data_IF_288189899187
#
_entry.id   IF_288189899187
#
_cell.length_a   1.000
_cell.length_b   1.000
_cell.length_c   1.000
_cell.angle_alpha   90.00
_cell.angle_beta   90.00
_cell.angle_gamma   90.00
#
_symmetry.space_group_name_H-M   'P 1'
#
loop_
_entity.id
_entity.type
_entity.pdbx_description
1 polymer ?
#
# COMPACT_ATOMS: atom_id res chain seq x y z
N UNK A 1 -23.51 0.71 20.48
CA UNK A 1 -22.13 0.32 18.84
C UNK A 1 -21.84 -0.43 18.82
N UNK A 2 -21.16 -0.78 17.45
CA UNK A 2 -21.05 -1.86 17.06
C UNK A 2 -20.06 -1.69 16.65
N UNK A 3 -18.87 -3.31 16.63
CA UNK A 3 -17.36 -3.11 16.22
C UNK A 3 -17.15 -2.70 14.99
N UNK A 4 -18.08 -2.33 14.01
CA UNK A 4 -17.83 -1.73 12.96
C UNK A 4 -17.85 -0.39 13.02
N UNK A 5 -19.02 0.01 13.82
CA UNK A 5 -19.28 1.37 14.07
C UNK A 5 -18.03 2.45 14.76
N UNK A 6 -16.97 1.99 15.45
CA UNK A 6 -15.71 1.85 16.77
C UNK A 6 -14.91 2.26 15.47
N UNK A 7 -14.98 1.21 15.00
CA UNK A 7 -13.70 1.26 13.76
C UNK A 7 -13.52 2.30 12.62
N UNK A 8 -15.09 2.77 12.54
CA UNK A 8 -14.77 3.95 11.65
C UNK A 8 -14.58 4.91 12.22
N UNK A 9 -15.50 5.18 14.14
CA UNK A 9 -14.86 6.46 14.39
C UNK A 9 -13.76 6.84 14.80
N UNK A 10 -12.34 5.67 14.29
CA UNK A 10 -11.55 5.32 15.24
C UNK A 10 -10.60 5.90 13.82
N UNK A 11 -10.56 5.79 12.12
CA UNK A 11 -10.52 5.87 11.42
C UNK A 11 -10.77 7.24 11.22
N UNK A 12 -11.86 8.00 11.54
CA UNK A 12 -12.70 9.36 11.66
C UNK A 12 -11.26 10.26 12.26
N UNK A 13 -11.06 9.81 14.08
CA UNK A 13 -10.53 10.32 14.89
C UNK A 13 -8.59 10.58 14.12
N UNK A 14 -8.05 9.06 14.05
CA UNK A 14 -7.09 9.04 13.42
C UNK A 14 -6.45 10.14 12.42
N UNK A 15 -7.71 10.37 11.47
CA UNK A 15 -7.47 10.76 9.83
C UNK A 15 -7.26 12.74 10.61
N UNK A 16 -8.11 12.41 11.53
CA UNK A 16 -7.76 14.10 12.62
C UNK A 16 -6.95 15.19 13.29
N UNK A 17 -6.24 13.92 13.64
CA UNK A 17 -4.81 13.98 14.45
C UNK A 17 -4.24 14.22 13.76
N UNK A 18 -3.82 13.58 12.62
CA UNK A 18 -2.95 13.25 11.84
C UNK A 18 -2.76 14.46 11.39
N UNK A 19 -3.81 15.19 10.61
CA UNK A 19 -4.06 16.04 9.52
C UNK A 19 -3.27 17.52 10.34
N UNK A 20 -2.88 17.90 11.38
CA UNK A 20 -2.03 18.62 12.25
C UNK A 20 -0.72 18.64 12.49
N UNK A 21 -0.11 17.56 11.73
CA UNK A 21 1.20 16.93 11.23
C UNK A 21 1.24 17.15 9.43
N UNK A 22 2.93 17.81 9.12
CA UNK A 22 3.35 17.96 8.05
C UNK A 22 3.03 16.39 7.44
N UNK A 23 3.04 15.84 6.07
CA UNK A 23 2.62 15.10 5.59
C UNK A 23 4.10 13.87 6.10
N UNK A 24 5.39 14.68 5.96
CA UNK A 24 6.44 13.39 5.91
C UNK A 24 6.30 13.73 7.98
N UNK A 25 6.27 14.45 8.50
CA UNK A 25 5.84 13.96 9.83
C UNK A 25 4.61 12.84 10.25
N UNK A 26 4.12 12.64 9.40
CA UNK A 26 3.40 11.73 9.92
C UNK A 26 3.43 10.50 9.63
N UNK A 27 4.19 10.27 8.76
CA UNK A 27 4.91 8.81 8.76
C UNK A 27 5.80 8.87 10.04
N UNK A 28 7.09 9.51 10.42
CA UNK A 28 7.93 9.20 11.43
C UNK A 28 6.98 9.23 12.81
N UNK A 29 5.85 9.72 12.96
CA UNK A 29 5.16 9.34 14.03
C UNK A 29 4.60 8.51 14.53
N UNK A 30 3.76 7.75 13.17
CA UNK A 30 3.37 6.72 13.08
C UNK A 30 4.16 5.99 12.98
N UNK A 31 5.17 5.34 12.58
CA UNK A 31 6.95 4.75 13.20
C UNK A 31 7.30 4.67 14.50
N UNK A 32 7.33 5.90 15.35
CA UNK A 32 7.75 5.96 16.31
C UNK A 32 6.56 5.15 17.53
N UNK A 33 4.92 5.44 16.79
CA UNK A 33 3.84 5.09 17.64
C UNK A 33 4.28 3.42 17.72
N UNK A 34 4.79 2.65 16.79
CA UNK A 34 5.14 1.28 16.85
C UNK A 34 6.26 0.99 18.09
N UNK A 35 6.76 2.20 18.26
CA UNK A 35 8.20 2.04 18.94
C UNK A 35 9.70 1.70 18.46
N UNK A 36 9.57 2.37 16.92
CA UNK A 36 10.01 2.47 15.84
C UNK A 36 11.25 3.61 16.62
N UNK A 37 12.24 3.67 17.52
CA UNK A 37 13.00 5.15 17.93
C UNK A 37 14.19 5.26 16.86
N UNK A 38 14.98 4.52 15.91
CA UNK A 38 15.64 5.18 15.38
C UNK A 38 15.17 4.61 13.67
N UNK A 39 15.48 4.58 12.47
CA UNK A 39 14.97 4.23 10.79
C UNK A 39 13.23 4.36 10.96
N UNK A 40 13.05 5.88 11.10
CA UNK A 40 11.47 6.23 10.87
C UNK A 40 11.75 6.77 9.50
N UNK A 41 12.73 6.66 8.52
CA UNK A 41 12.18 7.37 7.44
C UNK A 41 11.64 6.54 6.23
N UNK A 42 11.07 6.96 5.57
CA UNK A 42 10.20 6.09 4.30
C UNK A 42 10.70 4.84 3.80
N UNK A 43 12.14 5.21 3.28
CA UNK A 43 12.41 4.12 2.71
C UNK A 43 13.44 3.11 3.70
N UNK A 44 13.43 3.80 4.87
CA UNK A 44 13.62 2.09 5.95
C UNK A 44 13.11 1.01 6.23
N UNK A 45 13.55 -0.05 6.69
CA UNK A 45 13.31 -1.29 7.15
C UNK A 45 13.62 -1.66 8.55
N UNK A 46 13.20 -1.36 9.77
CA UNK A 46 13.51 -1.53 10.80
C UNK A 46 13.44 -3.29 11.55
N UNK A 47 12.63 -4.07 10.70
CA UNK A 47 12.41 -4.94 11.45
C UNK A 47 12.65 -5.64 10.45
N UNK A 48 12.93 -5.90 9.32
CA UNK A 48 14.09 -6.52 8.28
C UNK A 48 12.85 -8.09 7.85
N UNK A 49 11.80 -7.29 7.39
CA UNK A 49 10.83 -8.45 6.39
C UNK A 49 10.54 -8.06 5.28
N UNK A 50 11.54 -6.93 4.97
CA UNK A 50 11.27 -6.38 2.92
C UNK A 50 10.66 -5.60 2.74
N UNK A 51 9.75 -4.73 3.73
CA UNK A 51 9.06 -3.84 3.46
C UNK A 51 9.69 -2.65 3.74
N UNK A 52 9.39 -1.41 3.33
CA UNK A 52 9.69 -0.32 3.89
C UNK A 52 8.92 0.30 4.94
N UNK A 53 9.04 1.24 5.74
CA UNK A 53 7.99 2.04 6.41
C UNK A 53 7.03 2.83 5.46
N UNK A 54 7.21 3.28 4.46
CA UNK A 54 6.37 3.49 3.64
C UNK A 54 5.49 2.44 3.09
N UNK A 55 5.97 1.58 2.46
CA UNK A 55 5.43 0.64 2.50
C UNK A 55 3.95 -0.10 3.29
N UNK A 56 4.57 -0.18 4.35
CA UNK A 56 3.39 -0.61 5.61
C UNK A 56 2.80 0.30 6.14
N UNK A 57 3.05 1.88 5.82
CA UNK A 57 2.39 2.70 6.46
C UNK A 57 1.16 2.94 5.11
N UNK A 58 1.49 2.11 3.95
CA UNK A 58 0.38 2.24 2.54
C UNK A 58 -0.08 0.89 3.19
N UNK A 59 0.02 0.05 3.81
CA UNK A 59 -0.86 -1.19 4.45
C UNK A 59 -1.06 -1.86 5.32
N UNK A 60 -1.01 -0.60 6.34
CA UNK A 60 -1.52 -0.64 7.87
C UNK A 60 -0.75 -1.95 8.35
N UNK A 61 0.70 -2.53 8.27
CA UNK A 61 0.99 -3.13 8.97
C UNK A 61 1.92 -3.08 10.50
N UNK A 62 2.96 -3.41 10.89
CA UNK A 62 3.84 -3.22 12.01
C UNK A 62 5.07 -2.88 11.75
N UNK A 63 6.11 -1.60 11.41
CA UNK A 63 6.98 -1.66 11.11
C UNK A 63 8.05 -2.02 12.68
N UNK A 64 7.38 -2.58 13.37
CA UNK A 64 8.73 -3.30 14.69
C UNK A 64 8.59 -4.93 14.21
N UNK A 65 7.14 -5.10 13.78
CA UNK A 65 7.22 -6.79 13.92
C UNK A 65 7.06 -7.65 12.30
N UNK A 66 8.35 -8.09 12.03
CA UNK A 66 8.35 -8.74 10.59
C UNK A 66 7.03 -10.31 10.54
N UNK A 67 6.72 -10.17 11.65
CA UNK A 67 5.70 -11.20 11.56
C UNK A 67 4.13 -10.41 10.85
N UNK A 68 3.92 -9.31 11.11
CA UNK A 68 2.91 -8.37 10.94
C UNK A 68 2.70 -7.75 9.12
N UNK A 69 3.64 -8.24 8.24
CA UNK A 69 3.63 -8.22 7.02
C UNK A 69 2.40 -7.99 6.12
N UNK A 70 2.65 -6.36 5.45
CA UNK A 70 1.12 -6.86 4.15
C UNK A 70 2.22 -6.21 2.83
N UNK A 71 2.16 -7.27 1.81
CA UNK A 71 2.93 -6.69 0.53
C UNK A 71 1.91 -5.80 0.06
N UNK A 72 2.48 -4.72 -0.28
CA UNK A 72 1.38 -3.78 -1.36
C UNK A 72 0.96 -3.85 -2.57
N UNK A 73 1.68 -4.73 -3.13
CA UNK A 73 1.58 -5.58 -4.38
C UNK A 73 1.60 -7.19 -4.73
N UNK A 74 0.99 -7.45 -5.18
CA UNK A 74 0.77 -9.08 -5.72
C UNK A 74 0.71 -9.40 -6.84
N UNK A 75 1.47 -9.79 -7.83
CA UNK A 75 1.04 -10.00 -9.01
C UNK A 75 0.93 -11.56 -9.43
N UNK A 76 -0.56 -11.79 -10.41
CA UNK A 76 -0.59 -13.61 -10.36
C UNK A 76 -0.72 -13.57 -11.63
N UNK A 77 -0.40 -14.84 -12.32
CA UNK A 77 -0.41 -14.81 -14.00
C UNK A 77 -1.69 -16.27 -13.85
N UNK A 78 -2.81 -16.13 -14.28
CA UNK A 78 -3.48 -16.98 -15.40
C UNK A 78 -2.83 -17.83 -15.90
N UNK A 79 -3.57 -19.04 -16.31
CA UNK A 79 -3.42 -20.07 -16.83
C UNK A 79 -3.55 -19.43 -18.74
N UNK A 80 -4.66 -18.51 -18.49
CA UNK A 80 -4.67 -17.94 -20.03
C UNK A 80 -4.04 -16.53 -20.30
N UNK A 81 -2.57 -16.52 -19.40
CA UNK A 81 -1.40 -14.99 -19.61
C UNK A 81 -2.59 -13.94 -19.16
N UNK A 82 -3.78 -13.70 -18.62
CA UNK A 82 -3.93 -12.48 -17.68
C UNK A 82 -3.18 -12.43 -16.49
N UNK A 83 -2.83 -11.33 -16.27
CA UNK A 83 -2.30 -11.06 -15.52
C UNK A 83 -3.24 -10.57 -14.20
N UNK A 84 -3.50 -10.60 -13.14
CA UNK A 84 -4.41 -10.17 -11.66
C UNK A 84 -2.99 -9.47 -10.85
N UNK A 85 -3.60 -8.40 -10.60
CA UNK A 85 -2.86 -7.59 -9.36
C UNK A 85 -3.39 -6.94 -8.38
N UNK A 86 -3.34 -8.11 -6.81
CA UNK A 86 -3.99 -7.56 -5.93
C UNK A 86 -3.16 -6.35 -4.89
N UNK A 87 -4.14 -4.82 -5.01
CA UNK A 87 -3.11 -4.08 -4.34
C UNK A 87 -4.00 -3.99 -3.05
N UNK A 88 -2.69 -3.74 -2.16
CA UNK A 88 -3.24 -3.34 -0.75
C UNK A 88 -3.18 -1.71 -0.12
N UNK A 89 -4.27 -0.72 -0.06
CA UNK A 89 -3.81 0.24 0.38
C UNK A 89 -4.79 0.82 1.62
N UNK A 90 -4.56 1.49 2.38
CA UNK A 90 -4.93 2.45 3.09
C UNK A 90 -6.16 3.40 2.83
N UNK A 91 -6.90 3.29 3.72
CA UNK A 91 -8.27 3.55 3.33
C UNK A 91 -8.04 5.39 3.87
N UNK A 92 -7.13 5.79 4.21
CA UNK A 92 -6.89 7.06 4.32
C UNK A 92 -5.69 7.72 3.62
N UNK A 93 -5.37 7.17 2.01
CA UNK A 93 -4.23 7.96 1.27
C UNK A 93 -4.79 9.11 1.03
N UNK A 94 -5.36 10.09 0.91
CA UNK A 94 -5.72 11.25 1.44
C UNK A 94 -5.46 12.23 2.39
N UNK A 95 -5.38 11.35 3.46
CA UNK A 95 -5.10 12.20 4.61
C UNK A 95 -3.69 11.89 5.13
N UNK A 96 -3.11 10.94 4.16
CA UNK A 96 -1.45 10.06 4.49
C UNK A 96 -0.65 10.83 3.16
N UNK A 97 -1.52 11.77 2.41
CA UNK A 97 -1.00 12.05 1.14
C UNK A 97 -0.30 10.93 0.62
N UNK A 98 -0.47 9.95 0.54
CA UNK A 98 0.05 8.73 -0.17
C UNK A 98 -0.63 8.71 -1.72
N UNK A 99 0.20 8.98 -3.11
CA UNK A 99 -0.27 7.96 -4.06
C UNK A 99 0.09 7.09 -5.02
N UNK A 100 -0.35 6.44 -5.23
CA UNK A 100 -0.02 4.72 -5.87
C UNK A 100 -0.21 4.59 -7.17
N UNK A 101 1.04 4.48 -7.78
CA UNK A 101 0.65 4.20 -9.62
C UNK A 101 1.07 2.57 -9.80
N UNK A 102 0.32 1.55 -10.19
CA UNK A 102 0.88 0.42 -11.02
C UNK A 102 1.88 0.93 -12.45
N UNK A 103 3.03 0.57 -12.04
CA UNK A 103 3.99 0.89 -13.16
C UNK A 103 4.44 0.03 -13.69
N UNK A 104 5.14 -0.64 -14.87
CA UNK A 104 5.55 -1.72 -15.53
C UNK A 104 6.66 -1.40 -16.57
N UNK A 105 7.58 -2.02 -16.73
CA UNK A 105 9.20 -2.56 -17.48
C UNK A 105 9.24 -3.29 -18.48
N UNK A 106 9.99 -3.20 -19.76
CA UNK A 106 10.62 -4.33 -20.17
C UNK A 106 12.24 -4.28 -19.99
N UNK A 107 12.83 -3.44 -19.48
CA UNK A 107 14.21 -3.08 -19.02
C UNK A 107 15.03 -2.82 -17.26
N UNK A 108 13.52 -2.97 -16.68
CA UNK A 108 14.02 -2.39 -15.17
C UNK A 108 14.60 -1.04 -15.11
N UNK A 109 14.59 0.15 -15.71
CA UNK A 109 15.26 1.25 -15.99
C UNK A 109 14.06 2.23 -16.48
N UNK A 110 13.42 1.74 -17.12
CA UNK A 110 12.44 2.35 -17.82
C UNK A 110 10.61 2.54 -17.23
N UNK A 111 10.04 3.24 -16.19
CA UNK A 111 9.09 2.05 -16.03
C UNK A 111 8.00 3.41 -16.52
N UNK A 112 6.58 3.12 -16.75
CA UNK A 112 5.26 3.50 -17.64
C UNK A 112 4.77 2.89 -16.75
N UNK A 113 3.11 4.12 -16.75
CA UNK A 113 2.23 3.42 -16.21
C UNK A 113 1.22 2.48 -16.71
N UNK A 114 0.41 1.17 -16.12
CA UNK A 114 -0.02 0.40 -16.34
C UNK A 114 -1.07 0.95 -17.01
N UNK A 115 -1.92 0.75 -18.43
CA UNK A 115 -2.97 1.01 -18.91
C UNK A 115 -4.31 -0.15 -18.93
N UNK A 116 -4.94 0.07 -19.58
CA UNK A 116 -6.07 -0.85 -19.78
C UNK A 116 -6.38 -2.28 -18.77
N UNK A 117 -6.10 -1.92 -18.04
CA UNK A 117 -6.68 -2.61 -16.81
C UNK A 117 -8.31 -2.56 -16.42
N UNK A 118 -8.60 -3.94 -15.59
CA UNK A 118 -10.21 -3.89 -15.75
C UNK A 118 -10.30 -3.76 -14.04
N UNK A 119 -10.84 -3.21 -13.43
CA UNK A 119 -11.34 -3.67 -11.63
C UNK A 119 -12.30 -4.63 -12.04
N UNK A 120 -11.68 -5.70 -11.11
CA UNK A 120 -12.81 -6.80 -10.72
C UNK A 120 -13.09 -6.65 -9.38
N UNK A 121 -12.42 -6.01 -8.31
CA UNK A 121 -13.19 -5.43 -7.09
C UNK A 121 -12.32 -4.60 -6.20
N UNK A 122 -12.86 -3.99 -5.19
CA UNK A 122 -12.49 -2.68 -4.59
C UNK A 122 -13.26 -3.15 -3.38
N UNK A 123 -12.64 -3.58 -2.48
CA UNK A 123 -13.40 -4.44 -1.17
C UNK A 123 -12.90 -3.65 0.19
N UNK A 124 -13.15 -2.76 0.79
CA UNK A 124 -13.04 -1.88 1.98
C UNK A 124 -12.78 -3.03 3.41
N UNK A 125 -11.75 -3.22 4.29
CA UNK A 125 -11.94 -3.27 5.11
C UNK A 125 -11.55 -2.66 6.57
N UNK A 126 -12.85 -1.96 7.24
CA UNK A 126 -12.84 -0.71 8.21
C UNK A 126 -12.04 -1.77 9.48
N UNK A 127 -11.69 -2.31 10.03
CA UNK A 127 -11.11 -2.80 11.06
C UNK A 127 -9.34 -2.89 11.06
N UNK A 128 -9.08 -3.03 9.80
CA UNK A 128 -8.13 -3.31 9.14
C UNK A 128 -7.46 -1.90 8.64
N UNK A 129 -7.95 -0.93 8.68
CA UNK A 129 -7.82 0.24 8.22
C UNK A 129 -7.18 0.58 6.52
N UNK A 130 -7.74 -0.48 5.83
CA UNK A 130 -7.31 -0.72 4.08
C UNK A 130 -8.50 -1.40 3.70
N UNK A 131 -8.18 -0.99 2.14
CA UNK A 131 -8.65 -1.30 0.88
C UNK A 131 -8.21 -2.43 0.44
N UNK A 132 -8.71 -3.64 -0.44
CA UNK A 132 -7.91 -4.47 -1.45
C UNK A 132 -8.27 -4.34 -2.45
N UNK A 133 -7.99 -3.73 -3.66
CA UNK A 133 -8.17 -3.97 -4.88
C UNK A 133 -7.42 -4.96 -5.69
N UNK A 134 -8.83 -5.44 -6.66
CA UNK A 134 -8.08 -6.67 -7.69
C UNK A 134 -8.31 -6.09 -9.21
N UNK A 135 -7.05 -5.62 -10.21
CA UNK A 135 -6.93 -5.76 -11.28
C UNK A 135 -6.87 -6.92 -12.11
N UNK A 136 -7.31 -6.75 -13.39
CA UNK A 136 -6.73 -8.03 -14.49
C UNK A 136 -6.82 -6.59 -15.56
N UNK A 137 -5.19 -7.77 -16.28
CA UNK A 137 -5.01 -7.19 -17.31
C UNK A 137 -4.62 -8.57 -18.55
N UNK A 138 -5.39 -8.49 -19.92
CA UNK A 138 -4.92 -8.89 -20.69
C UNK A 138 -4.06 -8.46 -21.24
N UNK A 139 -2.50 -8.82 -21.18
CA UNK A 139 -1.24 -8.67 -22.24
C UNK A 139 -1.25 -8.49 -23.87
N UNK A 140 -1.26 -7.74 -24.65
CA UNK A 140 -1.36 -7.57 -26.16
C UNK A 140 -0.01 -8.41 -27.00
N UNK A 141 1.05 -8.74 -25.97
CA UNK A 141 2.03 -9.59 -26.33
C UNK A 141 2.09 -10.51 -25.30
N UNK A 142 3.24 -11.95 -25.43
CA UNK A 142 3.36 -12.64 -24.04
C UNK A 142 5.19 -12.30 -24.08
N UNK A 143 5.57 -10.65 -23.55
CA UNK A 143 6.45 -10.43 -23.70
C UNK A 143 6.96 -10.48 -22.07
N UNK A 144 7.86 -10.42 -21.83
CA UNK A 144 8.29 -10.36 -20.58
C UNK A 144 8.07 -9.22 -19.47
N UNK A 145 7.37 -8.88 -19.02
CA UNK A 145 7.35 -7.40 -18.13
C UNK A 145 7.20 -7.83 -16.68
N UNK A 146 8.03 -6.85 -16.44
CA UNK A 146 8.04 -6.15 -14.64
C UNK A 146 7.00 -5.53 -14.47
N UNK A 147 6.56 -5.51 -13.42
CA UNK A 147 5.40 -4.63 -12.59
C UNK A 147 5.93 -4.15 -10.95
N UNK A 148 5.38 -2.97 -10.66
CA UNK A 148 5.71 -2.59 -9.64
C UNK A 148 4.66 -1.77 -9.14
N UNK A 149 4.32 -1.33 -7.79
CA UNK A 149 3.64 -0.48 -7.23
C UNK A 149 4.54 0.83 -6.91
N UNK A 150 4.10 1.90 -7.94
CA UNK A 150 4.88 3.04 -7.34
C UNK A 150 4.37 4.25 -6.12
N UNK A 151 4.69 3.89 -4.86
CA UNK A 151 4.44 5.14 -3.71
C UNK A 151 5.03 5.99 -3.79
N UNK A 152 4.29 7.01 -3.23
CA UNK A 152 5.24 8.69 -3.13
C UNK A 152 4.38 8.94 -2.54
N UNK A 153 4.63 9.97 -1.38
CA UNK A 153 4.34 10.99 -0.70
C UNK A 153 4.52 12.60 -0.65
#
# INVERSE_FOLDING_TARGET
MSEHEAALDAIIQSAKDTAALPPEGRLGGWATGYGVASETDPDDDPDKDGLTNLEEYLTESDPSDFHVRRSPLVVETSVAGTRQFTLIETLDLVGREITTTLQQSMDLITWTTVTGTTEDSNDSDPVLGVRTRVLSLTPVSNDEVYYRLKVEL
#
